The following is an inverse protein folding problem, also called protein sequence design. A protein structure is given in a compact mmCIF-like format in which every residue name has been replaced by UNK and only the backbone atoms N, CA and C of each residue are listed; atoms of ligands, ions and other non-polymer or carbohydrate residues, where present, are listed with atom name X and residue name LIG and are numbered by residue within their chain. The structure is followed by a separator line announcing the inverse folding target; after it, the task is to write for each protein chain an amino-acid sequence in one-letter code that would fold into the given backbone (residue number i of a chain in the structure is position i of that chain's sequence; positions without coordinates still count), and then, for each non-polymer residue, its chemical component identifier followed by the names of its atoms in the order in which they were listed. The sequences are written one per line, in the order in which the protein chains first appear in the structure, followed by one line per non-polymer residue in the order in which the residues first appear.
data_IF_984550355457
#
_entry.id   IF_984550355457
#
_cell.length_a   1.000
_cell.length_b   1.000
_cell.length_c   1.000
_cell.angle_alpha   90.00
_cell.angle_beta   90.00
_cell.angle_gamma   90.00
#
_symmetry.space_group_name_H-M   'P 1'
#
loop_
_entity.id
_entity.type
_entity.pdbx_description
1 polymer ?
#
# COMPACT_ATOMS: atom_id res chain seq x y z
N UNK A 1 -10.22 16.66 -0.86
CA UNK A 1 -9.03 15.41 -1.92
C UNK A 1 -8.06 15.81 -1.62
N UNK A 2 -7.04 14.34 -1.89
CA UNK A 2 -5.26 15.03 -1.36
C UNK A 2 -4.66 16.42 -2.31
N UNK A 3 -5.11 16.45 -3.47
CA UNK A 3 -4.77 18.02 -3.77
C UNK A 3 -5.10 19.16 -3.00
N UNK A 4 -6.27 19.27 -1.87
CA UNK A 4 -6.44 20.34 -1.65
C UNK A 4 -5.73 20.11 -0.11
N UNK A 5 -5.37 18.86 0.58
CA UNK A 5 -4.35 18.94 1.65
C UNK A 5 -3.19 19.98 1.34
N UNK A 6 -2.13 19.60 -0.04
CA UNK A 6 -1.26 19.67 -0.53
C UNK A 6 -0.85 21.46 -0.64
N UNK A 7 -2.24 22.02 -0.81
CA UNK A 7 -2.33 22.85 -1.64
C UNK A 7 -2.65 24.10 0.02
N UNK A 8 -3.47 23.42 1.31
CA UNK A 8 -3.96 23.95 2.05
C UNK A 8 -2.68 24.43 3.45
N UNK A 9 -1.87 23.29 3.89
CA UNK A 9 -0.75 23.05 4.89
C UNK A 9 0.77 23.06 4.01
N UNK A 10 1.29 23.58 4.94
CA UNK A 10 2.85 24.49 4.54
C UNK A 10 3.61 23.77 4.76
N UNK A 11 3.14 22.19 5.52
CA UNK A 11 4.37 21.08 5.81
C UNK A 11 3.91 20.29 4.34
N UNK A 12 5.14 19.25 4.00
CA UNK A 12 4.73 18.52 3.00
C UNK A 12 3.83 17.54 3.04
N UNK A 13 3.46 16.68 1.86
CA UNK A 13 2.26 16.74 2.10
C UNK A 13 2.88 15.11 1.23
N UNK A 14 2.95 13.62 1.54
CA UNK A 14 3.11 12.99 0.53
C UNK A 14 2.11 11.93 0.57
N UNK A 15 1.98 10.83 -0.31
CA UNK A 15 0.82 10.03 -0.12
C UNK A 15 1.30 8.88 -1.40
N UNK A 16 0.32 7.65 -0.94
CA UNK A 16 0.44 6.32 -1.54
C UNK A 16 0.88 5.91 -2.96
N UNK A 17 0.07 6.62 -3.54
CA UNK A 17 -0.21 6.26 -5.11
C UNK A 17 0.63 6.45 -6.08
N UNK A 18 1.20 7.58 -6.30
CA UNK A 18 2.15 8.66 -7.07
C UNK A 18 3.51 7.73 -7.09
N UNK A 19 4.07 7.37 -5.49
CA UNK A 19 5.38 6.56 -5.63
C UNK A 19 5.39 5.34 -6.09
N UNK A 20 4.43 4.82 -5.58
CA UNK A 20 3.94 3.31 -6.43
C UNK A 20 3.67 2.99 -7.95
N UNK A 21 3.33 4.08 -8.57
CA UNK A 21 3.10 3.97 -9.93
C UNK A 21 4.58 4.97 -10.42
N UNK A 22 5.22 5.21 -10.15
CA UNK A 22 6.19 5.90 -10.62
C UNK A 22 7.36 4.14 -10.88
N UNK A 23 7.25 3.28 -9.37
CA UNK A 23 7.89 2.31 -9.10
C UNK A 23 6.93 1.51 -10.18
N UNK A 24 6.12 1.28 -10.34
CA UNK A 24 5.50 0.10 -11.58
C UNK A 24 5.46 0.74 -12.84
N UNK A 25 5.74 1.59 -13.12
CA UNK A 25 5.97 2.15 -14.60
C UNK A 25 7.52 2.03 -14.88
N UNK A 26 8.85 1.68 -14.00
CA UNK A 26 9.93 1.04 -13.59
C UNK A 26 10.57 0.23 -13.93
N UNK A 27 9.65 -0.85 -12.97
CA UNK A 27 9.46 -2.32 -13.02
C UNK A 27 8.97 -2.94 -14.02
N UNK A 28 7.44 -2.35 -14.94
CA UNK A 28 7.13 -3.26 -15.78
C UNK A 28 7.98 -3.43 -17.18
N UNK A 29 8.40 -4.89 -17.74
CA UNK A 29 8.89 -4.84 -18.89
C UNK A 29 8.28 -4.92 -20.04
N UNK A 30 6.89 -5.14 -20.10
CA UNK A 30 5.77 -5.70 -21.02
C UNK A 30 4.86 -4.42 -21.31
N UNK A 31 4.82 -3.55 -20.14
CA UNK A 31 3.86 -2.31 -20.50
C UNK A 31 2.38 -2.79 -19.58
N UNK A 32 2.46 -4.05 -19.13
CA UNK A 32 1.08 -4.80 -18.87
C UNK A 32 0.90 -4.43 -17.00
N UNK A 33 0.53 -3.57 -16.19
CA UNK A 33 0.55 -3.76 -14.87
C UNK A 33 -0.67 -4.05 -14.92
N UNK A 34 -0.87 -4.68 -13.24
CA UNK A 34 -2.50 -4.84 -12.48
C UNK A 34 -2.21 -4.09 -11.58
N UNK A 35 -3.17 -3.28 -11.18
CA UNK A 35 -3.69 -2.79 -9.74
C UNK A 35 -4.96 -3.28 -8.78
N UNK A 36 -4.59 -3.91 -7.92
CA UNK A 36 -5.31 -4.39 -6.77
C UNK A 36 -5.75 -3.71 -5.46
N UNK A 37 -6.87 -2.84 -5.31
CA UNK A 37 -7.07 -2.21 -3.92
C UNK A 37 -9.06 -2.38 -3.55
N UNK A 38 -9.24 -1.91 -2.73
CA UNK A 38 -10.48 -1.51 -1.69
C UNK A 38 -11.81 -1.17 -3.47
N UNK A 39 -12.37 -1.82 -3.08
CA UNK A 39 -14.28 -0.67 -4.22
C UNK A 39 -13.44 0.47 -4.21
N UNK A 40 -13.27 0.93 -3.03
CA UNK A 40 -13.61 2.53 -3.03
C UNK A 40 -12.48 3.04 -3.78
N UNK A 41 -11.07 2.31 -3.67
CA UNK A 41 -9.81 2.89 -4.61
C UNK A 41 -10.09 2.93 -6.14
N UNK A 42 -10.53 1.48 -6.44
CA UNK A 42 -10.78 0.89 -7.75
C UNK A 42 -11.39 2.69 -8.80
N UNK A 43 -12.53 2.07 -7.78
CA UNK A 43 -14.22 2.92 -8.16
C UNK A 43 -13.51 4.49 -8.22
N UNK A 44 -12.81 4.86 -7.66
CA UNK A 44 -12.14 6.34 -7.49
C UNK A 44 -11.59 6.64 -9.07
N UNK A 45 -10.70 5.71 -9.59
CA UNK A 45 -9.76 6.00 -10.87
C UNK A 45 -8.90 6.47 -10.34
N UNK A 46 -8.26 6.41 -9.51
CA UNK A 46 -6.85 7.21 -8.70
C UNK A 46 -5.70 7.02 -9.30
N UNK A 47 -5.73 5.48 -9.60
CA UNK A 47 -4.21 4.66 -10.30
C UNK A 47 -4.95 4.89 -11.24
N UNK A 48 -5.74 4.46 -12.08
CA UNK A 48 -5.63 5.26 -13.34
C UNK A 48 -5.62 6.25 -13.93
N UNK A 49 -5.76 7.58 -13.34
CA UNK A 49 -5.66 8.94 -13.16
C UNK A 49 -3.77 8.95 -13.15
N UNK A 50 -3.66 8.04 -12.17
CA UNK A 50 -2.16 8.70 -11.85
C UNK A 50 -1.06 7.62 -13.35
N UNK A 51 -1.73 7.10 -13.74
CA UNK A 51 -1.21 6.47 -15.23
C UNK A 51 -1.09 7.24 -16.42
N UNK A 52 -1.77 8.20 -16.23
CA UNK A 52 -2.25 8.77 -17.82
C UNK A 52 -1.67 9.55 -18.09
N UNK A 53 0.17 9.60 -17.67
CA UNK A 53 0.93 10.17 -18.59
C UNK A 53 2.11 9.27 -19.15
N UNK A 54 1.51 7.80 -19.22
CA UNK A 54 2.20 6.85 -20.00
C UNK A 54 1.18 5.76 -20.04
N UNK A 55 0.31 6.67 -21.73
CA UNK A 55 -0.72 6.31 -22.29
C UNK A 55 -0.26 4.84 -22.99
N UNK A 56 0.62 4.86 -23.03
CA UNK A 56 1.58 3.02 -23.74
C UNK A 56 0.90 2.49 -22.76
N UNK A 57 0.68 2.50 -22.13
CA UNK A 57 0.76 0.88 -20.65
C UNK A 57 -1.21 0.88 -20.62
N UNK A 58 -0.52 -0.59 -20.29
CA UNK A 58 -1.73 -1.60 -20.15
C UNK A 58 -2.15 -1.44 -18.99
N UNK A 59 -3.33 -1.27 -18.10
CA UNK A 59 -3.53 -0.92 -16.77
C UNK A 59 -4.70 -1.94 -16.69
N UNK A 60 -4.93 -2.78 -15.89
CA UNK A 60 -6.09 -3.87 -15.55
C UNK A 60 -6.30 -3.61 -13.72
N UNK A 61 -7.33 -3.27 -13.29
CA UNK A 61 -7.39 -3.28 -12.19
C UNK A 61 -8.88 -3.74 -11.46
N UNK A 62 -8.65 -4.45 -10.10
CA UNK A 62 -9.51 -5.05 -9.77
C UNK A 62 -9.60 -5.09 -8.28
N UNK A 63 -10.87 -4.77 -7.64
CA UNK A 63 -11.12 -4.81 -6.61
C UNK A 63 -11.31 -5.80 -5.59
N UNK A 64 -10.79 -6.43 -4.09
CA UNK A 64 -10.51 -7.47 -3.73
C UNK A 64 -11.00 -6.89 -2.52
N UNK A 65 -12.04 -6.98 -2.12
CA UNK A 65 -12.74 -6.64 -1.06
C UNK A 65 -12.35 -7.46 0.13
N UNK A 66 -12.15 -8.78 -0.10
CA UNK A 66 -12.56 -9.48 1.34
C UNK A 66 -10.53 -9.43 1.55
N UNK A 67 -9.92 -9.05 1.09
CA UNK A 67 -8.19 -8.91 1.55
C UNK A 67 -8.07 -8.51 2.61
N UNK A 68 -9.12 -7.40 2.71
CA UNK A 68 -8.23 -6.58 4.14
C UNK A 68 -9.81 -7.27 5.24
N UNK A 69 -10.40 -8.21 5.33
CA UNK A 69 -10.96 -8.84 6.64
C UNK A 69 -10.13 -10.49 6.64
N UNK A 70 -9.52 -10.81 5.39
CA UNK A 70 -8.71 -11.66 5.85
C UNK A 70 -7.19 -11.48 6.54
N UNK A 71 -6.86 -10.21 6.18
CA UNK A 71 -5.35 -9.54 7.31
C UNK A 71 -6.04 -8.96 8.29
N UNK A 72 -7.22 -8.20 8.78
CA UNK A 72 -7.36 -7.89 10.37
C UNK A 72 -8.18 -8.82 10.56
N UNK A 73 -8.45 -10.41 10.06
CA UNK A 73 -8.12 -11.55 11.41
C UNK A 73 -6.86 -12.34 11.76
N UNK A 74 -6.32 -12.09 10.44
CA UNK A 74 -4.75 -12.17 10.90
C UNK A 74 -5.07 -13.58 9.84
N UNK A 75 -5.38 -14.34 8.81
CA UNK A 75 -5.44 -15.31 8.23
C UNK A 75 -5.05 -14.81 7.02
N UNK A 76 -3.73 -14.91 6.72
CA UNK A 76 -2.63 -14.11 5.65
C UNK A 76 -2.12 -15.27 4.85
N UNK A 77 -2.65 -16.62 4.97
CA UNK A 77 -2.17 -17.95 4.44
C UNK A 77 -3.06 -19.32 4.44
N UNK A 78 -2.86 -20.23 3.98
CA UNK A 78 -3.96 -21.21 3.45
C UNK A 78 -4.78 -20.90 2.72
N UNK A 79 -5.78 -22.35 2.82
CA UNK A 79 -6.21 -22.72 1.45
C UNK A 79 -7.48 -21.84 1.34
N UNK A 80 -8.07 -21.43 2.49
CA UNK A 80 -9.31 -19.98 1.99
C UNK A 80 -8.59 -19.36 1.10
N UNK A 81 -7.53 -18.47 1.67
CA UNK A 81 -6.93 -17.28 1.39
C UNK A 81 -6.75 -17.33 0.23
N UNK A 82 -5.95 -18.50 -0.28
CA UNK A 82 -5.17 -18.83 -1.49
C UNK A 82 -6.52 -19.09 -2.91
N UNK A 83 -8.04 -19.65 -2.24
CA UNK A 83 -9.16 -19.96 -3.31
C UNK A 83 -9.58 -17.98 -3.73
N UNK A 84 -9.47 -17.52 -2.84
CA UNK A 84 -10.21 -16.28 -2.84
C UNK A 84 -8.86 -15.33 -3.79
N UNK A 85 -7.62 -15.33 -3.16
CA UNK A 85 -6.73 -14.87 -4.18
C UNK A 85 -6.57 -15.22 -5.94
N UNK A 86 -7.21 -16.54 -6.05
CA UNK A 86 -6.95 -16.87 -7.46
C UNK A 86 -8.10 -16.27 -7.99
N UNK A 87 -9.03 -16.67 -7.22
CA UNK A 87 -10.55 -15.87 -8.35
C UNK A 87 -10.09 -14.23 -8.49
N UNK A 88 -10.05 -13.64 -7.78
CA UNK A 88 -9.55 -11.71 -7.73
C UNK A 88 -8.30 -11.79 -8.73
N UNK A 89 -7.50 -12.70 -9.10
CA UNK A 89 -6.37 -12.47 -9.90
C UNK A 89 -6.17 -13.15 -11.25
N UNK A 90 -7.35 -14.15 -11.38
CA UNK A 90 -7.30 -14.72 -12.56
C UNK A 90 -7.73 -13.83 -13.79
N UNK A 91 -7.96 -12.69 -13.92
CA UNK A 91 -8.28 -11.49 -14.91
C UNK A 91 -6.82 -11.18 -14.62
N UNK A 92 -5.72 -10.80 -14.05
CA UNK A 92 -4.15 -10.34 -14.14
C UNK A 92 -3.62 -11.81 -14.76
N UNK A 93 -3.95 -12.63 -14.03
CA UNK A 93 -2.86 -14.27 -14.98
C UNK A 93 -3.32 -13.90 -16.41
N UNK A 94 -4.91 -13.62 -16.76
CA UNK A 94 -5.32 -13.42 -18.24
C UNK A 94 -5.12 -12.39 -19.31
N UNK A 95 -4.79 -11.49 -18.74
CA UNK A 95 -4.14 -9.49 -18.87
C UNK A 95 -2.23 -10.42 -19.12
N UNK A 96 -1.76 -11.60 -18.75
CA UNK A 96 -0.36 -11.27 -18.25
C UNK A 96 0.30 -10.01 -17.96
N UNK A 97 0.03 -9.70 -16.85
CA UNK A 97 0.82 -8.28 -16.87
C UNK A 97 1.92 -9.19 -15.84
N UNK A 98 3.18 -8.16 -15.57
CA UNK A 98 4.11 -8.64 -15.24
C UNK A 98 4.36 -7.37 -14.36
N UNK A 99 3.75 -7.08 -13.60
CA UNK A 99 4.05 -6.17 -12.54
C UNK A 99 2.27 -5.83 -11.89
N UNK A 100 2.62 -6.15 -10.31
CA UNK A 100 1.67 -5.64 -9.76
C UNK A 100 1.49 -4.65 -8.89
N UNK A 101 0.70 -3.53 -8.78
CA UNK A 101 0.21 -2.42 -7.63
C UNK A 101 -0.51 -3.14 -6.25
N UNK A 102 -0.15 -2.89 -5.37
CA UNK A 102 -0.78 -3.93 -4.29
C UNK A 102 -1.02 -2.43 -3.42
N UNK A 103 -2.32 -1.56 -3.86
CA UNK A 103 -2.90 -0.52 -3.93
C UNK A 103 -3.83 -0.17 -2.27
N UNK A 104 -3.30 -1.02 -1.60
CA UNK A 104 -4.07 -0.84 -0.12
C UNK A 104 -2.84 -1.40 1.17
N UNK A 105 -2.94 -1.02 1.89
CA UNK A 105 -2.10 -0.50 3.45
C UNK A 105 -2.09 -2.16 3.73
N UNK A 106 -3.18 -3.20 3.85
CA UNK A 106 -3.23 -4.44 3.86
C UNK A 106 -2.39 -5.33 3.47
N UNK A 107 -2.51 -4.93 1.93
CA UNK A 107 -1.51 -6.02 1.08
C UNK A 107 -0.71 -6.57 0.75
N UNK A 108 0.49 -5.71 1.34
CA UNK A 108 1.49 -6.24 2.10
C UNK A 108 1.74 -7.37 2.98
N UNK A 109 1.06 -7.28 3.63
CA UNK A 109 0.59 -8.73 4.40
C UNK A 109 -0.03 -10.04 3.73
N UNK A 110 -0.18 -9.82 2.58
CA UNK A 110 -0.74 -11.15 1.60
C UNK A 110 0.19 -11.57 0.83
N UNK A 111 1.31 -10.67 0.81
CA UNK A 111 2.85 -10.79 -0.64
C UNK A 111 3.22 -12.10 -0.53
N UNK A 112 3.13 -13.16 0.34
CA UNK A 112 3.13 -14.64 0.41
C UNK A 112 2.00 -15.23 -0.65
N UNK A 113 0.61 -15.20 -0.58
CA UNK A 113 -0.13 -15.63 -1.02
C UNK A 113 -0.25 -15.13 -2.39
N UNK A 114 -0.41 -13.96 -2.58
CA UNK A 114 -0.63 -12.86 -3.74
C UNK A 114 0.69 -13.73 -4.51
N UNK A 115 2.07 -13.27 -4.13
CA UNK A 115 3.20 -14.06 -5.14
C UNK A 115 2.99 -15.58 -5.30
N UNK A 116 2.18 -16.37 -4.43
CA UNK A 116 2.09 -17.86 -4.77
C UNK A 116 1.35 -18.02 -6.09
N UNK A 117 0.31 -17.17 -5.96
CA UNK A 117 -1.18 -17.43 -7.21
C UNK A 117 -0.51 -16.82 -8.63
N UNK A 118 0.26 -15.52 -8.50
CA UNK A 118 0.64 -14.50 -9.81
C UNK A 118 2.02 -15.56 -10.11
N UNK A 119 3.03 -15.88 -9.79
CA UNK A 119 3.89 -16.39 -9.83
C UNK A 119 5.49 -15.55 -9.85
N UNK A 120 6.49 -15.63 -10.01
CA UNK A 120 7.57 -15.25 -9.35
C UNK A 120 8.34 -14.14 -10.91
N UNK A 121 7.09 -14.09 -11.73
CA UNK A 121 8.04 -13.49 -13.07
C UNK A 121 7.27 -12.05 -13.04
N UNK A 122 6.26 -12.11 -12.00
CA UNK A 122 5.53 -11.32 -11.65
C UNK A 122 6.38 -9.93 -10.54
N UNK A 123 6.10 -8.61 -10.94
CA UNK A 123 7.18 -7.62 -9.76
C UNK A 123 5.97 -7.06 -8.71
N UNK A 124 6.06 -7.87 -7.59
CA UNK A 124 5.00 -7.07 -6.65
C UNK A 124 5.21 -5.25 -6.29
N UNK A 125 4.81 -4.28 -6.39
CA UNK A 125 5.10 -2.88 -5.97
C UNK A 125 4.16 -2.78 -4.77
N UNK A 126 5.12 -2.32 -3.32
CA UNK A 126 4.43 -2.34 -2.15
C UNK A 126 4.28 -0.77 -2.35
N UNK A 127 2.78 0.24 -2.14
CA UNK A 127 2.77 0.95 -1.75
C UNK A 127 3.62 1.88 -0.70
N UNK A 128 3.46 1.10 0.30
CA UNK A 128 4.10 1.06 1.46
C UNK A 128 5.74 1.59 1.45
N UNK A 129 6.47 0.93 0.81
CA UNK A 129 8.04 0.36 0.70
C UNK A 129 8.39 2.11 -0.46
N UNK A 130 7.40 2.50 -0.93
CA UNK A 130 7.63 3.71 -1.87
C UNK A 130 7.23 4.62 -1.32
N UNK A 131 6.18 4.69 -0.59
CA UNK A 131 6.08 5.48 -0.13
C UNK A 131 7.26 6.47 1.06
N UNK A 132 7.70 5.46 1.75
CA UNK A 132 8.88 5.62 2.47
C UNK A 132 10.06 6.12 1.84
N UNK A 133 10.64 5.54 0.84
CA UNK A 133 11.60 6.27 -0.11
C UNK A 133 11.13 7.42 -0.63
N UNK A 134 10.26 7.60 -0.90
CA UNK A 134 9.67 9.23 -1.26
C UNK A 134 9.63 10.12 -0.23
N UNK A 135 9.15 10.04 1.00
CA UNK A 135 9.66 10.51 1.98
C UNK A 135 11.10 10.97 2.35
N UNK A 136 12.23 9.95 2.45
CA UNK A 136 13.11 9.90 3.10
C UNK A 136 13.69 10.87 1.77
N UNK A 137 13.59 10.86 0.53
CA UNK A 137 13.95 11.93 -0.35
C UNK A 137 13.70 13.38 -0.31
N UNK A 138 12.22 13.24 -0.18
CA UNK A 138 12.08 14.81 0.02
C UNK A 138 12.39 15.84 1.89
N UNK A 139 12.64 14.23 2.84
CA UNK A 139 13.33 14.99 3.71
C UNK A 139 14.36 15.20 3.60
N UNK A 140 15.23 14.59 2.85
CA UNK A 140 16.77 15.29 2.29
C UNK A 140 16.85 16.72 1.29
N UNK A 141 15.58 16.32 0.30
CA UNK A 141 15.99 17.67 -0.25
C UNK A 141 15.71 18.98 0.16
N UNK A 142 14.65 18.92 1.79
CA UNK A 142 14.39 19.64 1.89
C UNK A 142 15.14 20.34 3.50
N UNK A 143 16.29 19.66 3.68
CA UNK A 143 17.25 19.93 4.88
C UNK A 143 16.22 19.46 6.11
N UNK A 144 15.01 18.36 5.99
CA UNK A 144 13.93 18.37 7.17
C UNK A 144 14.83 16.61 8.02
N UNK A 145 16.00 16.27 7.58
CA UNK A 145 16.11 15.28 8.47
C UNK A 145 16.66 15.35 10.02
N UNK A 146 16.25 14.51 10.73
CA UNK A 146 16.49 14.41 12.46
C UNK A 146 17.61 14.42 11.75
N UNK A 147 18.32 15.43 13.02
CA UNK A 147 20.03 15.59 13.32
C UNK A 147 19.97 14.42 14.00
N UNK A 148 21.64 13.74 13.89
CA UNK A 148 22.21 12.69 14.77
C UNK A 148 22.58 13.32 16.12
N UNK A 149 21.44 12.51 16.79
CA UNK A 149 21.02 13.08 18.66
C UNK A 149 21.40 11.57 19.47
N UNK A 150 21.37 11.35 20.72
CA UNK A 150 21.42 10.48 21.14
C UNK A 150 20.13 10.05 22.08
N UNK A 151 19.30 10.84 21.94
CA UNK A 151 17.90 10.64 21.95
C UNK A 151 17.12 9.60 21.00
N UNK A 152 16.82 8.60 21.86
CA UNK A 152 16.15 7.38 20.45
C UNK A 152 14.70 8.18 19.93
N UNK A 153 14.12 8.10 18.38
CA UNK A 153 13.44 8.20 18.21
C UNK A 153 11.85 7.67 19.20
N UNK A 154 10.89 8.80 19.20
CA UNK A 154 9.37 7.86 19.86
C UNK A 154 8.48 8.40 18.85
N UNK A 155 8.06 6.73 19.33
CA UNK A 155 6.41 6.53 18.57
C UNK A 155 5.08 7.01 19.52
N UNK A 156 4.36 7.55 18.76
CA UNK A 156 2.78 7.20 19.55
C UNK A 156 2.21 6.93 18.34
N UNK A 157 1.20 6.22 19.18
CA UNK A 157 -0.01 5.40 17.79
C UNK A 157 -1.20 5.83 18.60
N UNK A 158 -2.10 6.54 18.33
CA UNK A 158 -3.20 7.35 18.56
C UNK A 158 -4.46 6.54 17.44
N UNK A 159 -5.49 6.11 18.33
CA UNK A 159 -6.96 5.60 17.48
C UNK A 159 -7.85 6.13 17.88
N UNK A 160 -9.35 6.71 17.29
CA UNK A 160 -10.54 7.38 17.61
C UNK A 160 -11.39 6.04 17.79
N UNK A 161 -11.20 5.12 17.18
CA UNK A 161 -12.01 3.63 17.67
C UNK A 161 -11.35 3.03 19.00
N UNK A 162 -11.61 1.75 19.14
CA UNK A 162 -10.94 1.05 20.21
C UNK A 162 -9.88 0.86 20.25
N UNK A 163 -8.92 1.47 21.49
CA UNK A 163 -7.63 1.03 21.06
C UNK A 163 -6.92 0.08 21.46
N UNK A 164 -7.77 -0.77 22.44
CA UNK A 164 -7.35 -1.99 22.98
C UNK A 164 -7.30 -3.09 20.95
N UNK A 165 -8.61 -3.11 20.39
CA UNK A 165 -8.57 -4.05 19.49
C UNK A 165 -7.43 -3.22 18.13
N UNK A 166 -6.82 -2.16 18.48
CA UNK A 166 -6.51 -1.41 17.64
C UNK A 166 -4.82 -1.96 18.13
N UNK A 167 -4.22 -1.63 18.45
CA UNK A 167 -3.04 -2.25 19.59
C UNK A 167 -3.46 -3.78 19.43
N UNK A 168 -3.88 -4.83 19.18
CA UNK A 168 -3.59 -6.14 18.80
C UNK A 168 -3.53 -6.37 17.64
N UNK A 169 -4.20 -5.81 16.77
CA UNK A 169 -4.44 -5.76 15.21
C UNK A 169 -2.80 -4.96 14.96
N UNK A 170 -2.40 -3.77 15.41
CA UNK A 170 -0.92 -2.93 14.93
C UNK A 170 0.42 -3.92 15.40
N UNK A 171 0.19 -4.90 16.47
CA UNK A 171 1.08 -5.68 16.77
C UNK A 171 1.57 -6.38 15.64
N UNK A 172 0.13 -6.91 14.89
CA UNK A 172 0.61 -7.78 13.60
C UNK A 172 1.58 -6.80 12.73
N UNK A 173 1.17 -6.07 12.25
CA UNK A 173 2.11 -5.20 10.89
C UNK A 173 3.06 -4.68 11.98
N UNK A 174 3.63 -4.01 12.88
CA UNK A 174 4.29 -3.34 13.19
C UNK A 174 5.00 -3.98 14.49
N UNK A 175 5.11 -5.41 15.02
CA UNK A 175 5.57 -5.36 16.24
C UNK A 175 7.25 -5.42 16.47
N UNK A 176 7.89 -5.40 17.18
CA UNK A 176 7.52 -4.47 18.82
C UNK A 176 7.52 -3.63 18.81
N UNK A 177 7.14 -2.12 17.94
CA UNK A 177 7.20 -1.16 18.20
C UNK A 177 6.51 -0.43 18.65
N UNK A 178 4.69 -1.28 18.48
CA UNK A 178 3.77 -1.02 18.84
C UNK A 178 3.29 -1.28 20.55
N UNK A 179 4.61 -0.47 21.15
CA UNK A 179 3.74 -0.26 22.49
C UNK A 179 2.56 -0.63 23.09
N UNK A 180 1.61 0.99 23.04
CA UNK A 180 1.04 0.97 23.26
C UNK A 180 -0.02 1.83 22.47
N UNK A 181 -1.29 2.20 22.32
CA UNK A 181 -2.28 2.76 21.49
C UNK A 181 -3.08 3.36 22.36
N UNK A 182 -3.15 5.01 22.38
CA UNK A 182 -4.19 5.99 23.07
C UNK A 182 -5.54 6.07 22.14
N UNK A 183 -6.34 6.01 23.07
CA UNK A 183 -7.64 6.71 22.38
C UNK A 183 -7.53 8.04 22.28
N UNK A 184 -7.97 8.62 21.02
CA UNK A 184 -7.93 10.45 20.84
C UNK A 184 -9.47 10.43 20.59
N UNK A 185 -10.04 11.54 20.66
CA UNK A 185 -11.62 12.12 20.27
C UNK A 185 -11.08 13.25 19.29
N UNK A 186 -11.99 13.62 17.80
CA UNK A 186 -11.36 14.59 16.74
C UNK A 186 -12.31 15.62 17.02
#
# INVERSE_FOLDING_TARGET
MLRDARERYSVPVIEVIQPAVRRAVAATRSGKIGVIGTRATIDSKAYIDAFAAAPQLKIESIACPLFVEYVERGETSGAAITKVAQEYLQPMIGAEIDTLVLGCTHYPLLTGVISYVMGNEVSLVSSAEETAKDLYRVLVENSLLRQPTSIEATHKFLATGDSMAFELLARRFLGPEVGSVQHQDL
#
